data_IF_968807058449
#
_entry.id   IF_968807058449
#
_cell.length_a   1.000
_cell.length_b   1.000
_cell.length_c   1.000
_cell.angle_alpha   90.00
_cell.angle_beta   90.00
_cell.angle_gamma   90.00
#
_symmetry.space_group_name_H-M   'P 1'
#
loop_
_entity.id
_entity.type
_entity.pdbx_description
1 polymer ?
#
# COMPACT_ATOMS: atom_id res chain seq x y z
N UNK A 1 3.51 -1.52 -16.31
CA UNK A 1 3.25 -0.29 -15.71
C UNK A 1 1.60 -0.20 -16.09
N UNK A 2 0.58 0.27 -14.73
CA UNK A 2 -0.52 0.63 -14.69
C UNK A 2 -1.09 1.70 -14.61
N UNK A 3 -2.52 1.36 -15.22
CA UNK A 3 -3.50 2.74 -15.56
C UNK A 3 -4.19 3.04 -14.34
N UNK A 4 -4.87 3.87 -13.59
CA UNK A 4 -5.61 3.98 -12.55
C UNK A 4 -6.90 4.54 -13.52
N UNK A 5 -8.38 3.42 -13.31
CA UNK A 5 -8.74 4.13 -15.13
C UNK A 5 -10.05 5.00 -14.45
N UNK A 6 -10.23 5.85 -13.12
CA UNK A 6 -10.77 6.55 -13.19
C UNK A 6 -10.20 8.10 -13.45
N UNK A 7 -9.01 8.06 -13.59
CA UNK A 7 -8.10 9.48 -14.29
C UNK A 7 -7.14 9.04 -15.39
N UNK A 8 -7.41 8.12 -15.61
CA UNK A 8 -6.46 7.20 -17.00
C UNK A 8 -5.00 8.00 -16.20
N UNK A 9 -4.22 8.01 -15.27
CA UNK A 9 -3.15 8.52 -14.81
C UNK A 9 -2.43 6.98 -15.14
N UNK A 10 -0.89 6.97 -14.91
CA UNK A 10 0.14 5.78 -14.97
C UNK A 10 0.50 6.03 -13.68
N UNK A 11 0.03 4.68 -12.54
CA UNK A 11 0.44 4.57 -11.30
C UNK A 11 1.05 2.74 -11.25
N UNK A 12 1.73 3.45 -10.14
CA UNK A 12 2.69 2.05 -9.65
C UNK A 12 2.19 1.15 -8.80
N UNK A 13 2.20 -0.22 -8.79
CA UNK A 13 1.71 -0.81 -7.74
C UNK A 13 2.36 -2.18 -7.13
N UNK A 14 2.33 -1.79 -5.57
CA UNK A 14 3.51 -2.55 -4.64
C UNK A 14 2.52 -3.69 -4.38
N UNK A 15 2.94 -4.71 -4.46
CA UNK A 15 2.40 -6.27 -3.86
C UNK A 15 2.93 -5.92 -2.90
N UNK A 16 3.02 -6.26 -1.25
CA UNK A 16 3.07 -6.61 -0.35
C UNK A 16 3.08 -7.75 0.54
N UNK A 17 4.42 -8.56 0.92
CA UNK A 17 4.01 -9.57 1.27
C UNK A 17 5.12 -9.81 2.35
N UNK A 18 4.54 -9.59 3.64
CA UNK A 18 5.18 -9.02 4.72
C UNK A 18 4.80 -10.18 5.94
N UNK A 19 3.90 -11.24 5.67
CA UNK A 19 3.22 -12.03 6.69
C UNK A 19 4.30 -13.14 7.53
N UNK A 20 5.51 -13.48 6.85
CA UNK A 20 5.88 -14.90 7.17
C UNK A 20 7.30 -14.21 8.30
N UNK A 21 7.18 -12.72 8.53
CA UNK A 21 7.83 -12.30 9.61
C UNK A 21 7.70 -11.39 10.43
N UNK A 22 7.50 -11.12 11.31
CA UNK A 22 7.12 -9.64 12.45
C UNK A 22 7.66 -8.44 12.55
N UNK A 23 8.89 -8.75 12.01
CA UNK A 23 9.91 -7.49 11.59
C UNK A 23 9.57 -6.72 10.41
N UNK A 24 9.21 -7.41 9.28
CA UNK A 24 8.13 -7.24 7.97
C UNK A 24 7.19 -6.81 8.38
N UNK A 25 6.10 -6.87 8.73
CA UNK A 25 5.17 -6.32 9.09
C UNK A 25 5.09 -4.85 9.77
N UNK A 26 6.20 -4.72 10.69
CA UNK A 26 6.02 -3.51 11.45
C UNK A 26 6.84 -2.84 10.12
N UNK A 27 8.06 -2.77 9.72
CA UNK A 27 8.74 -2.21 8.44
C UNK A 27 7.28 -1.83 7.44
N UNK A 28 6.15 -3.00 7.11
CA UNK A 28 5.37 -2.20 5.93
C UNK A 28 4.52 -1.26 7.01
N UNK A 29 4.03 -1.77 7.87
CA UNK A 29 3.41 -0.57 8.93
C UNK A 29 4.13 1.01 8.74
N UNK A 30 5.14 0.92 9.17
CA UNK A 30 5.91 2.09 9.09
C UNK A 30 5.84 2.74 8.08
N UNK A 31 6.18 2.47 6.53
CA UNK A 31 5.65 2.62 5.30
C UNK A 31 4.55 3.37 5.12
N UNK A 32 3.82 2.92 5.00
CA UNK A 32 2.13 2.87 5.00
C UNK A 32 2.19 3.78 5.61
N UNK A 33 2.60 4.02 7.04
CA UNK A 33 2.40 5.16 8.06
C UNK A 33 3.03 6.70 7.55
N UNK A 34 4.27 6.44 7.16
CA UNK A 34 4.90 7.68 6.61
C UNK A 34 4.54 7.97 5.00
N UNK A 35 4.31 6.94 4.43
CA UNK A 35 3.97 7.56 2.79
C UNK A 35 2.15 8.19 3.18
N UNK A 36 1.41 7.80 4.04
CA UNK A 36 0.34 8.56 4.52
C UNK A 36 0.15 10.41 5.16
N UNK A 37 1.84 10.16 5.73
CA UNK A 37 1.57 11.27 6.53
C UNK A 37 1.92 12.50 5.83
N UNK A 38 3.17 12.56 5.09
CA UNK A 38 3.51 13.20 4.10
C UNK A 38 2.44 13.85 3.18
N UNK A 39 2.63 14.75 2.89
CA UNK A 39 2.00 15.32 1.83
C UNK A 39 3.25 16.76 1.24
N UNK A 40 3.79 16.26 0.23
CA UNK A 40 4.83 17.09 -0.30
C UNK A 40 5.27 16.60 -1.46
N UNK A 41 5.29 17.69 -2.81
CA UNK A 41 5.62 17.44 -4.09
C UNK A 41 7.03 16.57 -4.31
N UNK A 42 8.08 16.80 -3.35
CA UNK A 42 9.21 15.71 -3.78
C UNK A 42 9.13 14.72 -2.63
N UNK A 43 8.01 14.08 -2.06
CA UNK A 43 7.74 12.76 -1.21
C UNK A 43 6.50 12.10 -2.21
N UNK A 44 6.75 10.75 -2.11
CA UNK A 44 5.89 9.86 -3.07
C UNK A 44 4.34 9.85 -1.88
N UNK A 45 3.57 9.65 -2.03
CA UNK A 45 1.75 9.46 -1.24
C UNK A 45 1.78 8.39 -1.85
N UNK A 46 0.72 7.40 -1.38
CA UNK A 46 -0.41 6.72 -1.42
C UNK A 46 -1.81 6.94 -1.71
N UNK A 47 -1.46 6.59 -3.21
CA UNK A 47 -3.29 7.25 -3.59
C UNK A 47 -4.45 5.87 -3.56
N UNK A 48 -4.10 4.87 -3.35
CA UNK A 48 -5.39 3.81 -3.29
C UNK A 48 -4.72 2.95 -2.22
N UNK A 49 -5.37 1.90 -1.35
CA UNK A 49 -5.26 0.58 -1.09
C UNK A 49 -6.45 -0.24 -1.13
N UNK A 50 -6.32 -1.49 -2.08
CA UNK A 50 -6.75 -2.37 -1.73
C UNK A 50 -7.06 -3.05 -0.22
N UNK A 51 -8.11 -3.35 0.39
CA UNK A 51 -8.46 -4.13 1.48
C UNK A 51 -8.62 -5.29 1.36
N UNK A 52 -8.82 -5.97 1.91
CA UNK A 52 -9.72 -7.50 1.70
C UNK A 52 -11.51 -6.69 2.22
N UNK A 53 -11.98 -7.74 1.70
CA UNK A 53 -13.48 -7.17 1.83
C UNK A 53 -13.94 -7.28 3.26
N UNK A 54 -13.28 -8.57 3.90
CA UNK A 54 -13.50 -8.41 5.69
C UNK A 54 -12.37 -9.17 5.95
N UNK A 55 -12.17 -9.18 7.54
CA UNK A 55 -11.02 -9.82 7.84
C UNK A 55 -10.77 -11.00 8.07
N UNK A 56 -11.61 -11.82 7.98
CA UNK A 56 -11.86 -13.50 7.86
C UNK A 56 -11.68 -13.74 6.57
N UNK A 57 -11.75 -12.75 4.99
CA UNK A 57 -11.52 -13.21 3.57
C UNK A 57 -9.78 -12.63 3.67
N UNK A 58 -9.04 -12.37 4.20
CA UNK A 58 -8.06 -11.99 4.46
C UNK A 58 -6.87 -13.28 4.54
N UNK A 59 -6.68 -13.95 3.42
CA UNK A 59 -5.70 -14.98 3.30
C UNK A 59 -4.41 -14.89 3.19
N UNK A 60 -3.70 -13.45 2.94
CA UNK A 60 -2.47 -13.66 3.14
C UNK A 60 -1.51 -14.04 4.07
N UNK A 61 -2.22 -14.25 5.12
CA UNK A 61 -1.22 -15.01 6.00
C UNK A 61 -0.98 -15.81 6.17
#
# INVERSE_FOLDING_TARGET
>A
SAVYKPTGQKVAIKKITPFDHSMFCLRTLREIKLLKYFNHENIISILDIVKPPTLEAFQEV
#
